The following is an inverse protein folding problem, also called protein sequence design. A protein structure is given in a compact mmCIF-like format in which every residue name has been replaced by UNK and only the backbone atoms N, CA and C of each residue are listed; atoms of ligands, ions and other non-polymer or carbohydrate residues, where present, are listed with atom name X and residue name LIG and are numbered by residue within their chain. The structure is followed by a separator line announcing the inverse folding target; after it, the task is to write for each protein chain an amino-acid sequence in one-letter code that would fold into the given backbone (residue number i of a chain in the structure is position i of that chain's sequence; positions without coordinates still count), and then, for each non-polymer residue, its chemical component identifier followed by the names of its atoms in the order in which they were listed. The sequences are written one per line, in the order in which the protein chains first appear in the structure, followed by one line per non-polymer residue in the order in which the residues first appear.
data_IF_428141197518
#
_entry.id   IF_428141197518
#
_cell.length_a   1.000
_cell.length_b   1.000
_cell.length_c   1.000
_cell.angle_alpha   90.00
_cell.angle_beta   90.00
_cell.angle_gamma   90.00
#
_symmetry.space_group_name_H-M   'P 1'
#
loop_
_entity.id
_entity.type
_entity.pdbx_description
1 polymer ?
#
# COMPACT_ATOMS: atom_id res chain seq x y z
N UNK A 1 -40.08 -9.89 -14.32
CA UNK A 1 -39.81 -9.55 -12.82
C UNK A 1 -38.21 -9.90 -12.75
N UNK A 2 -37.71 -8.65 -12.52
CA UNK A 2 -35.67 -8.63 -12.67
C UNK A 2 -35.23 -9.42 -11.25
N UNK A 3 -34.45 -10.16 -11.60
CA UNK A 3 -33.79 -11.20 -10.78
C UNK A 3 -32.20 -10.29 -10.02
N UNK A 4 -31.51 -10.55 -9.22
CA UNK A 4 -30.77 -10.51 -8.53
C UNK A 4 -29.05 -11.25 -9.42
N UNK A 5 -28.36 -10.61 -9.98
CA UNK A 5 -27.44 -11.58 -10.72
C UNK A 5 -26.40 -12.35 -9.74
N UNK A 6 -26.23 -11.54 -8.29
CA UNK A 6 -25.64 -12.31 -7.11
C UNK A 6 -26.30 -13.72 -6.46
N UNK A 7 -27.40 -12.43 -5.73
CA UNK A 7 -27.88 -13.64 -4.78
C UNK A 7 -29.52 -14.26 -5.31
N UNK A 8 -29.70 -14.35 -6.87
CA UNK A 8 -30.59 -14.85 -7.60
C UNK A 8 -31.97 -14.55 -7.43
N UNK A 9 -32.27 -13.76 -6.23
CA UNK A 9 -33.61 -13.41 -5.84
C UNK A 9 -34.05 -11.98 -6.53
N UNK A 10 -35.38 -12.11 -6.46
CA UNK A 10 -36.21 -11.15 -7.52
C UNK A 10 -36.05 -9.94 -6.47
N UNK A 11 -35.96 -8.72 -7.45
CA UNK A 11 -35.27 -7.08 -6.78
C UNK A 11 -36.30 -6.71 -6.19
N UNK A 12 -36.95 -6.38 -5.09
CA UNK A 12 -38.12 -5.57 -4.57
C UNK A 12 -37.41 -4.06 -4.36
N UNK A 13 -36.37 -3.88 -4.01
CA UNK A 13 -35.91 -2.37 -3.71
C UNK A 13 -36.46 -1.17 -4.84
N UNK A 14 -36.71 -0.23 -4.37
CA UNK A 14 -36.70 1.02 -5.10
C UNK A 14 -35.25 1.61 -6.09
N UNK A 15 -34.60 1.06 -5.37
CA UNK A 15 -33.54 1.17 -6.41
C UNK A 15 -32.70 0.28 -6.74
N UNK A 16 -32.14 -0.28 -7.84
CA UNK A 16 -30.95 -1.10 -8.54
C UNK A 16 -30.23 -1.02 -9.35
N UNK A 17 -28.66 -1.44 -9.29
CA UNK A 17 -27.68 -1.15 -10.12
C UNK A 17 -27.92 -1.66 -11.02
N UNK A 18 -27.44 -1.78 -12.57
CA UNK A 18 -27.02 -2.50 -13.81
C UNK A 18 -25.51 -2.31 -14.05
N UNK A 19 -25.51 -3.82 -13.62
CA UNK A 19 -24.07 -3.55 -14.60
C UNK A 19 -23.39 -4.51 -15.40
N UNK A 20 -23.16 -4.40 -16.33
CA UNK A 20 -22.79 -4.94 -17.35
C UNK A 20 -24.35 -6.03 -17.88
N UNK A 21 -25.18 -5.06 -18.08
CA UNK A 21 -26.54 -5.88 -18.57
C UNK A 21 -27.21 -6.80 -17.51
N UNK A 22 -26.77 -6.92 -16.50
CA UNK A 22 -27.36 -7.83 -15.29
C UNK A 22 -27.69 -6.77 -14.18
N UNK A 23 -29.11 -6.70 -13.78
CA UNK A 23 -30.10 -6.20 -12.34
C UNK A 23 -29.03 -7.13 -11.44
N UNK A 24 -28.73 -6.37 -10.20
CA UNK A 24 -28.21 -6.17 -8.73
C UNK A 24 -28.74 -5.01 -8.19
N UNK A 25 -29.01 -6.04 -6.59
CA UNK A 25 -29.42 -5.08 -5.34
C UNK A 25 -27.82 -4.14 -4.82
N UNK A 26 -28.24 -2.70 -4.57
CA UNK A 26 -27.24 -2.04 -4.33
C UNK A 26 -26.14 -2.89 -2.86
N UNK A 27 -26.86 -3.73 -2.21
CA UNK A 27 -26.05 -4.48 -1.42
C UNK A 27 -25.13 -5.89 -1.68
N UNK A 28 -25.65 -6.05 -2.95
CA UNK A 28 -25.17 -7.57 -3.96
C UNK A 28 -23.61 -6.81 -4.99
N UNK A 29 -23.67 -5.49 -5.24
CA UNK A 29 -22.77 -5.51 -5.81
C UNK A 29 -21.31 -4.76 -5.15
N UNK A 30 -20.94 -5.84 -4.62
CA UNK A 30 -19.49 -6.16 -4.26
C UNK A 30 -18.94 -7.24 -4.46
N UNK A 31 -17.53 -6.72 -4.10
CA UNK A 31 -16.19 -7.67 -4.46
C UNK A 31 -16.33 -8.89 -4.22
N UNK A 32 -16.39 -10.14 -4.89
CA UNK A 32 -16.25 -11.41 -4.13
C UNK A 32 -14.86 -11.54 -3.59
N UNK A 33 -13.75 -11.21 -3.49
CA UNK A 33 -12.66 -11.16 -2.67
C UNK A 33 -12.38 -10.81 -1.45
N UNK A 34 -12.65 -9.19 -1.19
CA UNK A 34 -12.53 -8.25 -0.31
C UNK A 34 -13.58 -8.09 0.31
N UNK A 35 -15.20 -8.39 -0.52
CA UNK A 35 -16.34 -8.48 0.18
C UNK A 35 -16.73 -6.61 0.26
N UNK A 36 -15.79 -5.65 -0.64
CA UNK A 36 -16.21 -4.40 -0.39
C UNK A 36 -17.46 -4.16 -1.36
N UNK A 37 -18.01 -2.91 -0.80
CA UNK A 37 -19.19 -2.29 -1.66
C UNK A 37 -18.70 -2.05 -2.69
N UNK A 38 -18.73 -2.51 -4.15
CA UNK A 38 -18.42 -1.35 -5.28
C UNK A 38 -19.49 -0.55 -5.64
N UNK A 39 -19.09 1.20 -5.66
CA UNK A 39 -19.83 2.09 -5.87
C UNK A 39 -19.76 3.13 -7.39
N UNK A 40 -18.61 2.52 -7.40
CA UNK A 40 -18.06 3.39 -8.96
C UNK A 40 -17.61 2.63 -9.77
N UNK A 41 -16.88 1.85 -9.83
CA UNK A 41 -16.13 0.77 -10.66
C UNK A 41 -16.11 -0.05 -10.30
N UNK A 42 -16.38 -1.45 -11.03
CA UNK A 42 -16.36 -2.56 -10.59
C UNK A 42 -15.24 -3.15 -12.04
N UNK A 43 -15.02 -4.62 -12.04
CA UNK A 43 -14.42 -5.39 -12.72
C UNK A 43 -15.14 -6.67 -13.14
N UNK A 44 -15.69 -6.95 -14.32
CA UNK A 44 -16.61 -8.19 -13.93
C UNK A 44 -15.47 -9.52 -14.61
N UNK A 45 -15.72 -10.72 -14.54
CA UNK A 45 -15.20 -11.86 -14.36
C UNK A 45 -15.61 -13.25 -14.58
N UNK A 46 -15.99 -14.06 -15.00
CA UNK A 46 -16.81 -14.95 -15.27
C UNK A 46 -18.29 -14.65 -14.12
N UNK A 47 -18.89 -13.84 -14.63
CA UNK A 47 -19.94 -13.66 -13.38
C UNK A 47 -19.61 -12.98 -12.43
N UNK A 48 -18.51 -12.98 -12.07
CA UNK A 48 -18.00 -12.13 -10.46
C UNK A 48 -17.60 -10.94 -10.67
N UNK A 49 -18.31 -10.15 -9.59
CA UNK A 49 -17.23 -8.78 -9.45
C UNK A 49 -16.07 -8.63 -8.46
N UNK A 50 -15.74 -7.79 -9.05
CA UNK A 50 -14.15 -7.29 -8.47
C UNK A 50 -14.25 -6.33 -8.45
N UNK A 51 -13.36 -5.56 -7.30
CA UNK A 51 -12.80 -4.39 -6.91
C UNK A 51 -11.24 -4.07 -7.91
N UNK A 52 -11.14 -3.13 -8.31
CA UNK A 52 -9.40 -3.17 -9.03
C UNK A 52 -8.81 -3.44 -8.55
N UNK A 53 -8.55 -3.60 -7.26
CA UNK A 53 -7.10 -3.82 -6.30
C UNK A 53 -6.86 -5.53 -6.59
N UNK A 54 -8.42 -6.08 -5.89
CA UNK A 54 -8.31 -7.57 -6.08
C UNK A 54 -8.40 -7.72 -7.32
N UNK A 55 -8.68 -7.62 -8.98
CA UNK A 55 -9.03 -7.65 -9.74
C UNK A 55 -7.29 -8.12 -10.64
N UNK A 56 -6.61 -6.80 -10.20
CA UNK A 56 -5.30 -6.87 -10.62
C UNK A 56 -4.02 -7.74 -10.29
N UNK A 57 -4.67 -7.82 -8.88
CA UNK A 57 -4.42 -9.00 -7.82
C UNK A 57 -4.16 -10.18 -8.35
N UNK A 58 -5.32 -10.56 -8.71
CA UNK A 58 -5.62 -12.27 -8.84
C UNK A 58 -5.01 -12.46 -10.54
N UNK A 59 -5.58 -11.34 -11.01
CA UNK A 59 -5.64 -11.70 -13.04
C UNK A 59 -4.75 -10.79 -13.54
N UNK A 60 -3.91 -9.66 -12.79
CA UNK A 60 -3.14 -9.00 -13.73
C UNK A 60 -1.75 -9.55 -13.31
N UNK A 61 -0.51 -8.50 -13.18
CA UNK A 61 0.87 -9.30 -13.51
C UNK A 61 1.05 -9.62 -11.84
N UNK A 62 1.99 -10.83 -11.84
CA UNK A 62 2.45 -11.27 -10.42
C UNK A 62 3.79 -11.07 -10.28
N UNK A 63 4.54 -10.71 -9.03
CA UNK A 63 5.63 -10.50 -8.58
C UNK A 63 6.16 -12.24 -8.36
N UNK A 64 7.19 -12.34 -9.65
CA UNK A 64 7.90 -13.36 -9.48
C UNK A 64 8.54 -13.82 -8.32
N UNK A 65 8.58 -12.68 -7.29
CA UNK A 65 9.57 -13.44 -6.12
C UNK A 65 8.85 -13.80 -5.05
N UNK A 66 7.50 -13.50 -4.84
CA UNK A 66 6.45 -13.86 -3.68
C UNK A 66 4.33 -14.33 -4.46
N UNK A 67 5.09 -14.08 -5.78
CA UNK A 67 3.85 -14.81 -6.72
C UNK A 67 2.63 -13.80 -6.14
N UNK A 68 2.69 -12.58 -5.42
CA UNK A 68 1.44 -12.08 -5.29
C UNK A 68 1.32 -10.92 -6.10
N UNK A 69 -0.03 -10.70 -6.41
CA UNK A 69 -0.68 -10.19 -7.12
C UNK A 69 0.20 -8.33 -7.29
N UNK A 70 0.23 -7.84 -8.53
CA UNK A 70 1.24 -6.33 -8.19
C UNK A 70 -0.57 -5.17 -8.82
N UNK A 71 -0.56 -4.40 -7.50
CA UNK A 71 -1.00 -3.05 -7.89
C UNK A 71 -0.69 -1.79 -9.16
N UNK A 72 -1.29 -1.79 -10.01
CA UNK A 72 -0.95 -0.68 -11.12
C UNK A 72 -0.52 0.62 -10.52
N UNK A 73 -1.16 1.02 -8.74
CA UNK A 73 -0.35 2.03 -8.23
C UNK A 73 1.43 1.45 -7.41
N UNK A 74 1.65 0.06 -7.70
CA UNK A 74 2.29 -0.38 -7.00
C UNK A 74 4.42 -0.10 -7.29
N UNK A 75 5.05 0.61 -6.96
CA UNK A 75 6.33 0.83 -7.45
C UNK A 75 6.68 -1.09 -7.60
N UNK A 76 7.02 -1.23 -8.85
CA UNK A 76 7.98 -2.38 -9.21
C UNK A 76 9.59 -2.16 -9.42
N UNK A 77 10.49 -3.41 -9.82
CA UNK A 77 11.20 -3.45 -10.41
C UNK A 77 11.33 -4.71 -11.23
N UNK A 78 12.04 -4.23 -12.72
CA UNK A 78 11.57 -4.80 -13.78
C UNK A 78 13.09 -5.35 -13.27
N UNK A 79 13.17 -7.03 -14.05
CA UNK A 79 14.44 -7.89 -14.40
C UNK A 79 14.57 -8.48 -15.04
N UNK A 80 15.06 -8.33 -16.46
CA UNK A 80 14.59 -9.38 -17.85
C UNK A 80 12.97 -8.88 -17.82
N UNK A 81 12.45 -9.80 -18.19
CA UNK A 81 10.86 -10.02 -18.27
C UNK A 81 10.10 -10.51 -17.74
N UNK A 82 10.73 -10.12 -15.81
CA UNK A 82 10.09 -10.50 -14.93
C UNK A 82 9.61 -9.36 -13.96
N UNK A 83 9.05 -8.91 -13.06
CA UNK A 83 8.28 -7.94 -12.30
C UNK A 83 8.46 -8.17 -10.98
N UNK A 84 8.93 -7.55 -10.32
CA UNK A 84 9.25 -8.00 -8.58
C UNK A 84 8.72 -6.66 -7.63
N UNK A 85 8.01 -7.03 -6.74
CA UNK A 85 7.98 -6.17 -5.50
C UNK A 85 9.56 -5.17 -5.03
N UNK A 86 9.75 -4.63 -4.70
CA UNK A 86 10.66 -3.26 -3.96
C UNK A 86 10.66 -4.26 -3.14
N UNK A 87 10.44 -5.51 -2.35
CA UNK A 87 11.02 -5.41 -0.98
C UNK A 87 10.90 -7.46 -1.48
N UNK A 88 10.99 -7.34 -2.46
CA UNK A 88 11.25 -9.23 -2.74
C UNK A 88 12.42 -9.24 -4.05
N UNK A 89 12.82 -7.62 -4.20
CA UNK A 89 14.42 -6.92 -4.91
C UNK A 89 15.25 -7.15 -4.06
N UNK A 90 15.61 -8.14 -3.76
CA UNK A 90 16.97 -8.59 -2.72
C UNK A 90 18.01 -9.56 -2.99
N UNK A 91 18.96 -9.19 -2.36
CA UNK A 91 20.14 -10.16 -2.73
C UNK A 91 19.88 -11.21 -1.75
N UNK A 92 19.82 -12.65 -2.16
CA UNK A 92 19.80 -13.87 -1.69
C UNK A 92 20.79 -14.15 -1.18
N UNK A 93 21.97 -13.47 -0.20
CA UNK A 93 23.10 -13.72 0.43
C UNK A 93 22.81 -12.75 1.39
N UNK A 94 22.74 -11.10 2.11
CA UNK A 94 22.96 -10.43 2.39
C UNK A 94 21.08 -10.18 3.08
N UNK A 95 20.06 -10.52 2.13
CA UNK A 95 18.79 -9.89 1.77
C UNK A 95 18.72 -8.55 1.66
N UNK A 96 20.22 -7.76 1.59
CA UNK A 96 19.95 -6.29 0.93
C UNK A 96 18.82 -5.94 -0.28
N UNK A 97 18.13 -5.09 0.57
CA UNK A 97 17.40 -4.24 -0.98
C UNK A 97 17.97 -3.63 -2.02
N UNK A 98 18.15 -4.29 -3.24
CA UNK A 98 18.99 -3.43 -4.11
C UNK A 98 18.16 -2.08 -4.38
N UNK A 99 18.87 -1.07 -4.91
CA UNK A 99 18.69 0.13 -5.21
C UNK A 99 18.89 0.51 -6.70
N UNK A 100 18.45 1.89 -7.49
CA UNK A 100 18.54 1.63 -8.66
C UNK A 100 19.63 2.41 -8.86
N UNK A 101 20.51 2.20 -9.16
CA UNK A 101 21.84 2.17 -9.49
C UNK A 101 22.87 1.45 -8.73
N UNK A 102 22.64 0.49 -8.17
CA UNK A 102 23.46 -0.59 -7.46
C UNK A 102 23.68 -2.05 -8.37
N UNK A 103 25.09 -2.12 -8.50
CA UNK A 103 25.44 -3.21 -9.30
C UNK A 103 25.05 -4.71 -8.43
N UNK A 104 24.30 -5.25 -9.55
CA UNK A 104 23.84 -6.90 -9.03
C UNK A 104 24.49 -7.56 -10.19
N UNK A 105 24.21 -8.77 -9.68
CA UNK A 105 24.22 -10.21 -10.44
C UNK A 105 23.27 -10.96 -10.84
N UNK A 106 22.86 -11.44 -11.55
CA UNK A 106 21.28 -12.42 -11.78
C UNK A 106 22.07 -13.51 -11.61
N UNK A 107 22.25 -14.84 -10.65
CA UNK A 107 22.28 -16.29 -10.87
C UNK A 107 20.98 -16.82 -11.55
N UNK A 108 20.07 -16.90 -11.16
CA UNK A 108 18.77 -17.24 -11.66
C UNK A 108 17.63 -16.55 -12.30
N UNK A 109 16.68 -16.89 -12.93
CA UNK A 109 15.65 -15.86 -13.48
C UNK A 109 14.57 -15.17 -12.35
N UNK A 110 14.94 -15.46 -10.96
CA UNK A 110 14.48 -15.30 -9.82
C UNK A 110 15.66 -15.04 -8.52
N UNK A 111 16.30 -14.87 -8.83
CA UNK A 111 17.61 -15.19 -8.12
C UNK A 111 18.89 -14.06 -8.14
N UNK A 112 18.92 -12.62 -7.42
CA UNK A 112 19.88 -11.50 -7.44
C UNK A 112 20.83 -11.82 -6.34
N UNK A 113 22.03 -11.20 -6.71
CA UNK A 113 23.39 -11.14 -5.55
C UNK A 113 23.96 -10.00 -6.01
N UNK A 114 24.10 -9.19 -4.56
CA UNK A 114 24.87 -7.54 -4.80
C UNK A 114 26.49 -7.38 -5.60
N UNK A 115 26.77 -6.78 -6.04
CA UNK A 115 28.29 -7.03 -6.19
C UNK A 115 28.77 -7.37 -4.98
N UNK A 116 29.01 -6.51 -4.03
CA UNK A 116 29.86 -7.38 -2.73
C UNK A 116 29.73 -8.96 -2.88
N UNK A 117 28.71 -9.62 -2.32
CA UNK A 117 28.75 -10.55 -1.94
C UNK A 117 28.80 -11.61 -3.24
N UNK A 118 28.68 -11.04 -4.25
CA UNK A 118 29.40 -11.85 -5.24
C UNK A 118 30.62 -11.91 -5.92
N UNK A 119 31.49 -10.67 -5.27
CA UNK A 119 32.88 -10.86 -5.67
C UNK A 119 33.57 -11.33 -4.12
N UNK A 120 32.90 -11.34 -3.00
CA UNK A 120 33.00 -11.86 -2.10
C UNK A 120 33.55 -13.74 -2.40
N UNK A 121 32.13 -13.93 -2.89
CA UNK A 121 32.26 -15.54 -2.83
C UNK A 121 32.97 -16.11 -4.51
N UNK A 122 33.22 -15.28 -4.80
CA UNK A 122 33.65 -15.32 -6.48
C UNK A 122 35.19 -15.67 -5.61
N UNK A 123 36.24 -14.84 -4.97
CA UNK A 123 37.19 -15.14 -4.63
C UNK A 123 37.18 -16.16 -3.30
N UNK A 124 36.76 -16.73 -2.86
CA UNK A 124 36.40 -18.06 -2.22
C UNK A 124 36.24 -19.09 -2.80
N UNK A 125 35.78 -18.96 -3.68
CA UNK A 125 35.73 -20.06 -5.26
C UNK A 125 37.61 -20.16 -5.71
N UNK A 126 37.77 -19.07 -5.90
CA UNK A 126 39.46 -19.15 -6.03
C UNK A 126 40.69 -19.90 -5.26
N UNK A 127 40.20 -19.39 -4.10
CA UNK A 127 41.10 -19.59 -2.55
C UNK A 127 41.15 -21.28 -2.47
N UNK A 128 39.79 -21.60 -2.96
CA UNK A 128 39.50 -23.40 -2.98
C UNK A 128 40.27 -24.52 -3.51
N UNK A 129 41.37 -23.52 -4.52
CA UNK A 129 42.04 -24.51 -5.73
C UNK A 129 43.27 -24.45 -5.57
N UNK A 130 43.87 -24.33 -4.30
CA UNK A 130 45.29 -23.91 -3.87
C UNK A 130 45.56 -24.23 -2.36
N UNK A 131 44.21 -24.81 -1.67
CA UNK A 131 44.80 -25.64 -0.69
C UNK A 131 44.31 -26.92 -0.52
N UNK A 132 45.24 -27.49 -1.45
CA UNK A 132 45.44 -29.36 -1.22
C UNK A 132 46.60 -29.37 -0.61
N UNK A 133 46.80 -29.80 0.47
CA UNK A 133 48.40 -30.62 0.77
C UNK A 133 48.49 -29.67 2.21
N UNK A 134 48.45 -29.94 3.35
CA UNK A 134 49.34 -30.50 4.49
C UNK A 134 48.44 -30.67 5.81
N UNK A 135 48.38 -32.43 5.60
CA UNK A 135 47.74 -33.24 6.73
C UNK A 135 47.95 -32.88 8.07
N UNK A 136 47.12 -33.01 8.87
CA UNK A 136 47.12 -33.26 10.47
C UNK A 136 45.81 -34.35 11.17
N UNK A 137 45.81 -35.54 10.53
CA UNK A 137 45.05 -36.20 11.15
C UNK A 137 45.24 -36.58 12.69
N UNK A 138 43.71 -37.18 13.35
CA UNK A 138 43.35 -37.51 14.54
C UNK A 138 42.48 -37.24 15.47
N UNK A 139 41.31 -37.62 16.14
CA UNK A 139 41.27 -38.76 15.82
C UNK A 139 39.69 -39.08 16.67
N UNK A 140 39.11 -39.79 16.63
CA UNK A 140 38.14 -40.65 17.61
C UNK A 140 37.03 -40.47 18.32
N UNK A 141 36.26 -40.70 17.83
CA UNK A 141 34.61 -41.20 18.18
C UNK A 141 34.42 -41.71 19.80
N UNK A 142 33.39 -41.37 19.77
CA UNK A 142 32.36 -42.58 21.02
C UNK A 142 33.06 -42.07 22.33
N UNK A 143 31.85 -41.51 23.48
CA UNK A 143 30.40 -42.20 24.10
C UNK A 143 29.53 -41.42 25.13
N UNK A 144 28.00 -41.40 25.14
CA UNK A 144 27.44 -41.18 26.18
C UNK A 144 27.84 -42.01 27.17
N UNK A 145 27.00 -41.71 28.34
CA UNK A 145 25.70 -41.32 28.96
C UNK A 145 25.66 -40.91 30.10
N UNK A 146 24.68 -40.19 30.40
CA UNK A 146 23.42 -40.69 31.34
C UNK A 146 22.42 -39.46 32.13
N UNK A 147 21.13 -39.53 32.14
CA UNK A 147 20.05 -39.03 32.79
C UNK A 147 19.92 -39.55 34.07
N UNK A 148 19.44 -38.24 35.32
CA UNK A 148 18.30 -38.45 35.40
C UNK A 148 17.35 -37.93 35.58
N UNK A 149 16.11 -37.90 35.62
CA UNK A 149 14.47 -37.48 36.29
C UNK A 149 14.78 -36.21 36.94
N UNK A 150 13.32 -35.73 37.10
CA UNK A 150 12.71 -35.02 38.96
C UNK A 150 11.50 -34.08 38.32
N UNK A 151 10.63 -34.53 38.49
CA UNK A 151 9.07 -34.23 38.32
C UNK A 151 8.99 -32.80 39.39
N UNK A 152 7.94 -32.28 38.45
CA UNK A 152 6.75 -31.59 39.20
C UNK A 152 6.63 -30.57 40.49
N UNK A 153 6.53 -29.22 39.61
CA UNK A 153 5.44 -28.58 40.64
C UNK A 153 4.97 -27.24 40.60
N UNK A 154 4.21 -26.83 39.98
CA UNK A 154 3.69 -25.30 40.33
C UNK A 154 3.01 -24.70 42.18
N UNK A 155 3.50 -23.43 42.50
CA UNK A 155 2.72 -23.04 42.96
C UNK A 155 1.99 -21.43 42.77
N UNK A 156 1.03 -20.97 42.12
CA UNK A 156 0.69 -19.97 41.75
C UNK A 156 0.66 -18.81 43.37
N UNK A 157 0.38 -17.57 43.31
CA UNK A 157 -0.17 -17.13 44.48
C UNK A 157 0.23 -15.05 44.14
N UNK A 158 -1.03 -14.92 43.64
CA UNK A 158 -1.62 -13.35 43.54
C UNK A 158 -1.14 -12.90 45.20
N UNK A 159 -1.53 -11.70 45.23
CA UNK A 159 -3.03 -10.65 45.11
C UNK A 159 -2.55 -9.45 44.70
N UNK A 160 -4.07 -8.65 44.19
CA UNK A 160 -5.10 -8.03 44.13
C UNK A 160 -4.10 -6.40 45.34
N UNK A 161 -4.91 -5.24 44.82
CA UNK A 161 -5.86 -4.54 44.50
C UNK A 161 -5.75 -2.96 44.28
N UNK A 162 -6.47 -2.26 43.00
CA UNK A 162 -8.11 -1.71 43.80
C UNK A 162 -8.18 -1.12 42.21
N UNK A 163 -9.21 -0.49 41.86
CA UNK A 163 -9.68 0.29 41.15
C UNK A 163 -10.24 1.50 42.36
N UNK A 164 -11.30 2.92 41.96
CA UNK A 164 -12.00 3.14 41.76
C UNK A 164 -11.80 4.51 40.76
N UNK A 165 -12.73 4.62 39.88
CA UNK A 165 -13.69 5.59 39.20
C UNK A 165 -13.25 6.68 38.41
N UNK A 166 -13.62 8.30 37.75
CA UNK A 166 -15.48 8.00 37.45
C UNK A 166 -14.96 9.25 36.00
N UNK A 167 -15.93 9.16 35.53
CA UNK A 167 -16.80 10.51 34.83
C UNK A 167 -16.29 11.41 33.99
N UNK A 168 -16.07 12.45 32.89
CA UNK A 168 -17.77 12.73 32.41
C UNK A 168 -17.14 12.84 30.64
N UNK A 169 -18.38 12.98 29.99
CA UNK A 169 -19.29 13.44 28.91
C UNK A 169 -18.72 14.46 27.67
N UNK A 170 -19.10 14.60 26.41
CA UNK A 170 -19.95 14.96 25.90
C UNK A 170 -19.82 15.46 24.85
N UNK A 171 -21.06 14.78 23.72
CA UNK A 171 -21.55 15.78 23.07
C UNK A 171 -20.64 15.50 21.11
N UNK A 172 -20.58 15.71 20.30
CA UNK A 172 -22.18 15.56 19.32
C UNK A 172 -22.53 15.00 17.40
N UNK A 173 -23.35 14.97 17.91
CA UNK A 173 -24.57 14.84 16.52
C UNK A 173 -23.69 15.12 14.90
N UNK A 174 -24.47 14.53 14.03
CA UNK A 174 -24.70 14.54 12.82
C UNK A 174 -26.00 15.53 12.31
N UNK A 175 -25.63 16.73 11.57
CA UNK A 175 -26.83 17.46 10.96
C UNK A 175 -26.13 17.38 9.30
N UNK A 176 -26.92 17.11 8.75
CA UNK A 176 -26.81 17.51 7.12
C UNK A 176 -28.31 18.65 7.06
N UNK A 177 -27.64 19.41 6.33
CA UNK A 177 -28.69 20.55 5.49
C UNK A 177 -28.25 20.66 4.18
N UNK A 178 -28.91 20.92 3.56
CA UNK A 178 -28.88 20.91 1.86
C UNK A 178 -30.24 22.37 1.58
N UNK A 179 -30.03 23.27 0.90
CA UNK A 179 -30.12 24.03 0.03
C UNK A 179 -29.33 25.10 -0.98
N UNK A 180 -29.68 24.87 -2.43
CA UNK A 180 -30.32 25.37 -3.69
C UNK A 180 -30.44 26.57 -3.42
N UNK A 181 -29.97 27.72 -4.23
CA UNK A 181 -30.08 27.18 -5.96
C UNK A 181 -29.53 28.43 -6.75
N UNK A 182 -29.53 27.97 -7.92
CA UNK A 182 -29.30 28.93 -9.52
C UNK A 182 -28.39 30.55 -9.45
N UNK A 183 -27.47 30.34 -11.06
CA UNK A 183 -27.53 31.34 -11.83
C UNK A 183 -26.02 30.98 -13.15
N UNK A 184 -27.05 30.80 -14.04
CA UNK A 184 -26.69 30.12 -15.62
C UNK A 184 -25.84 31.48 -15.68
N UNK A 185 -24.56 31.35 -16.77
CA UNK A 185 -25.16 31.82 -18.20
C UNK A 185 -23.93 31.41 -18.85
N UNK A 186 -24.02 31.34 -20.18
CA UNK A 186 -23.33 30.73 -21.63
C UNK A 186 -21.97 31.27 -21.64
N UNK A 187 -20.94 30.75 -22.22
CA UNK A 187 -20.45 31.57 -23.97
C UNK A 187 -19.33 30.09 -24.08
N UNK A 188 -20.01 30.24 -25.28
CA UNK A 188 -19.40 29.42 -26.45
C UNK A 188 -18.01 29.66 -27.12
N UNK A 189 -17.09 29.18 -26.57
CA UNK A 189 -15.77 29.45 -28.06
C UNK A 189 -15.03 28.45 -28.06
N UNK A 190 -14.87 27.72 -29.31
CA UNK A 190 -14.16 26.76 -29.75
C UNK A 190 -12.89 26.96 -29.99
N UNK A 191 -11.65 26.53 -29.06
CA UNK A 191 -10.50 25.90 -29.73
C UNK A 191 -9.86 24.98 -29.42
N UNK A 192 -8.99 24.49 -30.20
CA UNK A 192 -8.46 23.19 -29.56
C UNK A 192 -6.86 22.73 -29.34
N UNK A 193 -6.42 21.82 -28.38
CA UNK A 193 -5.27 21.22 -28.22
C UNK A 193 -4.43 22.11 -27.79
N UNK A 194 -4.59 22.38 -26.33
CA UNK A 194 -3.01 22.36 -25.57
C UNK A 194 -3.43 22.24 -24.17
N UNK A 195 -2.88 21.25 -23.17
CA UNK A 195 -2.97 21.12 -21.46
C UNK A 195 -2.45 22.34 -20.65
N UNK A 196 -3.32 23.72 -20.73
CA UNK A 196 -2.78 24.65 -20.36
C UNK A 196 -2.49 24.23 -18.79
N UNK A 197 -1.39 23.84 -18.31
CA UNK A 197 -1.19 23.98 -17.06
C UNK A 197 -1.43 25.90 -16.61
N UNK A 198 -1.52 26.28 -15.51
CA UNK A 198 -2.08 27.43 -15.17
C UNK A 198 -0.57 27.84 -14.65
N UNK A 199 -0.55 29.27 -14.62
CA UNK A 199 0.42 30.39 -14.49
C UNK A 199 1.02 29.35 -13.25
N UNK A 200 2.29 29.07 -13.59
CA UNK A 200 3.28 28.48 -12.09
C UNK A 200 3.29 29.65 -11.54
N UNK A 201 2.92 30.14 -10.53
CA UNK A 201 3.20 31.25 -9.42
C UNK A 201 4.21 30.62 -8.88
N UNK A 202 5.57 31.52 -8.80
CA UNK A 202 6.47 31.24 -7.71
C UNK A 202 6.79 31.93 -6.80
N UNK A 203 6.72 31.16 -5.79
CA UNK A 203 6.63 31.83 -4.29
C UNK A 203 8.10 31.97 -3.73
N UNK A 204 8.39 33.14 -3.74
CA UNK A 204 9.19 33.89 -2.91
C UNK A 204 9.48 33.19 -1.68
N UNK A 205 11.01 33.13 -1.20
CA UNK A 205 11.38 33.02 0.20
C UNK A 205 10.72 33.81 1.18
N UNK A 206 10.18 35.32 1.08
CA UNK A 206 9.26 36.11 2.16
C UNK A 206 8.15 35.71 1.98
N UNK A 207 7.61 34.95 0.97
CA UNK A 207 5.75 34.93 1.09
C UNK A 207 5.94 33.92 1.35
N UNK A 208 6.75 32.55 1.69
CA UNK A 208 6.47 31.60 1.73
C UNK A 208 6.73 31.24 3.73
N UNK A 209 7.70 32.54 4.43
CA UNK A 209 7.57 32.56 5.13
C UNK A 209 6.38 33.23 6.14
N UNK A 210 5.87 33.93 5.89
CA UNK A 210 4.48 34.85 5.68
C UNK A 210 3.37 33.67 5.88
N UNK A 211 3.03 32.86 4.89
CA UNK A 211 2.42 31.84 5.02
C UNK A 211 2.30 30.36 6.02
N UNK A 212 3.66 30.15 6.14
CA UNK A 212 3.86 29.41 7.31
C UNK A 212 3.62 29.88 9.00
N UNK A 213 4.34 30.89 9.04
CA UNK A 213 3.59 31.70 9.74
C UNK A 213 2.75 31.82 10.60
N UNK A 214 1.29 32.15 9.74
CA UNK A 214 -0.31 32.22 9.32
C UNK A 214 -0.76 30.88 10.19
N UNK A 215 -0.18 30.08 9.07
CA UNK A 215 -0.72 28.53 9.64
C UNK A 215 -0.96 27.78 10.53
N UNK A 216 0.77 28.48 10.87
CA UNK A 216 0.98 28.08 12.30
C UNK A 216 0.43 27.88 13.66
N UNK A 217 -0.25 29.27 13.12
CA UNK A 217 -0.89 29.87 14.44
C UNK A 217 -2.22 29.65 14.54
N UNK A 218 -3.13 29.30 12.98
CA UNK A 218 -4.05 28.93 12.80
C UNK A 218 -4.25 28.18 11.57
N UNK A 219 -4.53 26.84 12.28
CA UNK A 219 -4.40 25.13 11.33
C UNK A 219 -5.43 25.53 10.28
N UNK A 220 -6.91 26.61 10.64
CA UNK A 220 -8.01 26.91 9.39
C UNK A 220 -8.22 28.16 9.72
N UNK A 221 -7.70 28.78 8.90
CA UNK A 221 -7.41 30.55 8.90
C UNK A 221 -8.85 31.32 8.72
N UNK A 222 -9.38 32.12 9.00
CA UNK A 222 -10.66 32.76 8.89
C UNK A 222 -10.47 33.01 6.92
N UNK A 223 -11.64 33.40 6.76
CA UNK A 223 -11.90 34.25 5.37
C UNK A 223 -10.89 35.26 4.98
N UNK A 224 -11.28 36.26 6.57
CA UNK A 224 -10.54 37.23 6.36
C UNK A 224 -9.15 37.39 6.25
N UNK A 225 -8.62 36.30 7.19
CA UNK A 225 -7.23 36.26 7.36
C UNK A 225 -6.66 35.75 5.88
N UNK A 226 -7.27 34.95 5.04
CA UNK A 226 -7.15 34.32 4.19
C UNK A 226 -6.79 35.28 2.80
N UNK A 227 -7.68 36.27 3.07
CA UNK A 227 -7.98 37.39 2.17
C UNK A 227 -6.71 38.63 2.15
N UNK A 228 -6.09 38.68 3.70
CA UNK A 228 -5.17 39.32 4.20
C UNK A 228 -3.92 38.72 3.99
N UNK A 229 -3.60 37.75 3.99
CA UNK A 229 -2.44 36.98 3.49
C UNK A 229 -2.31 37.06 1.77
N UNK A 230 -3.46 36.79 1.07
CA UNK A 230 -3.32 37.00 -0.64
C UNK A 230 -2.94 38.61 -0.68
N UNK A 231 -3.59 39.60 0.12
CA UNK A 231 -2.97 40.86 -0.33
C UNK A 231 -1.02 41.53 0.34
N UNK A 232 -0.60 40.48 1.43
CA UNK A 232 0.35 41.04 1.83
C UNK A 232 1.15 40.13 1.18
N UNK A 233 1.08 38.77 0.31
CA UNK A 233 1.82 37.88 -0.69
C UNK A 233 1.71 38.14 -2.01
N UNK A 234 0.87 39.57 -2.50
CA UNK A 234 0.47 39.46 -3.55
C UNK A 234 0.28 38.26 -4.62
N UNK A 235 -0.24 36.82 -4.17
CA UNK A 235 -0.18 36.03 -4.56
C UNK A 235 -1.97 36.03 -4.99
N UNK A 236 -2.27 35.72 -6.12
CA UNK A 236 -3.89 35.62 -6.51
C UNK A 236 -4.33 34.29 -5.90
N UNK A 237 -5.62 34.28 -5.45
CA UNK A 237 -6.15 32.88 -4.64
C UNK A 237 -7.11 32.53 -5.73
#
# INVERSE_FOLDING_TARGET
MVHCAGCKRPILDRFLLNVLDRAWHVKCVQCCECKCNLTEKCFSREGKLYCKNDFFRCFGTKCAGCAQGISPSDLVRRARSKVFHLNCFTCMMCNKQLSTGEELYIIDENKFVCKEDYLNNSNTAKENSLHSGEERCGAAMRSAPASPRGESRDPSLSPDSQDPSQDDAKDSESANVSDKETGSNENDDQNLGAKRRGPRTTIKAKQLETLKAAFAATPKPTRHIREQLAQETGLNM
#
